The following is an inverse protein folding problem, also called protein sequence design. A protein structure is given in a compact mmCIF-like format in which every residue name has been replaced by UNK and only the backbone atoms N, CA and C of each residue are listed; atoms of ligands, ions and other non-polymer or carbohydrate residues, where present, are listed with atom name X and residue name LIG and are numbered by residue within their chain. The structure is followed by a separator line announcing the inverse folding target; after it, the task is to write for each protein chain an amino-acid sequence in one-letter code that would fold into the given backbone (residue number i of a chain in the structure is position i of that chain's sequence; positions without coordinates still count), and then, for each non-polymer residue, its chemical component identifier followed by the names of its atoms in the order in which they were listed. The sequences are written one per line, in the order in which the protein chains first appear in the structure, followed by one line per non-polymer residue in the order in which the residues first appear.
data_IF_314407873598
#
_entry.id   IF_314407873598
#
_cell.length_a   1.000
_cell.length_b   1.000
_cell.length_c   1.000
_cell.angle_alpha   90.00
_cell.angle_beta   90.00
_cell.angle_gamma   90.00
#
_symmetry.space_group_name_H-M   'P 1'
#
loop_
_entity.id
_entity.type
_entity.pdbx_description
1 polymer ?
#
# COMPACT_ATOMS: atom_id res chain seq x y z
N UNK A 1 -4.06 12.30 -4.18
CA UNK A 1 -4.90 11.61 -3.67
C UNK A 1 -5.61 10.40 -4.56
N UNK A 2 -6.59 9.49 -3.79
CA UNK A 2 -6.86 8.27 -4.47
C UNK A 2 -9.00 8.33 -4.64
N UNK A 3 -9.43 8.09 -6.09
CA UNK A 3 -10.54 8.29 -6.05
C UNK A 3 -11.59 7.17 -5.88
N UNK A 4 -12.86 7.12 -4.99
CA UNK A 4 -13.24 6.65 -4.92
C UNK A 4 -13.46 5.27 -5.87
N UNK A 5 -13.79 5.63 -7.12
CA UNK A 5 -14.07 4.36 -8.10
C UNK A 5 -12.80 3.56 -8.15
N UNK A 6 -11.77 4.02 -7.98
CA UNK A 6 -10.24 2.47 -7.85
C UNK A 6 -10.92 1.99 -6.81
N UNK A 7 -11.49 2.29 -5.45
CA UNK A 7 -11.50 1.32 -5.00
C UNK A 7 -12.38 0.69 -4.60
N UNK A 8 -13.96 1.37 -5.17
CA UNK A 8 -15.05 0.28 -6.01
C UNK A 8 -14.56 -0.57 -7.16
N UNK A 9 -14.00 -0.56 -7.91
CA UNK A 9 -13.69 -1.63 -8.71
C UNK A 9 -12.80 -2.42 -8.09
N UNK A 10 -12.31 -2.54 -6.97
CA UNK A 10 -11.76 -3.60 -6.26
C UNK A 10 -12.48 -3.96 -4.86
N UNK A 11 -13.69 -3.44 -5.53
CA UNK A 11 -14.74 -4.02 -4.16
C UNK A 11 -16.04 -5.08 -4.68
N UNK A 12 -16.62 -5.80 -3.72
CA UNK A 12 -17.51 -6.76 -4.37
C UNK A 12 -18.58 -6.01 -4.31
N UNK A 13 -19.03 -5.17 -2.92
CA UNK A 13 -19.77 -4.10 -2.70
C UNK A 13 -19.70 -2.71 -2.19
N UNK A 14 -20.34 -1.66 -1.82
CA UNK A 14 -20.34 -1.18 -1.27
C UNK A 14 -21.46 -0.84 -0.03
N UNK A 15 -20.88 -0.09 1.09
CA UNK A 15 -22.28 0.52 2.01
C UNK A 15 -23.24 1.34 1.66
N UNK A 16 -22.55 2.34 1.38
CA UNK A 16 -23.21 3.82 0.53
C UNK A 16 -23.40 3.77 -0.94
N UNK A 17 -24.39 4.45 -1.45
CA UNK A 17 -24.24 4.50 -2.67
C UNK A 17 -24.08 6.22 -2.78
N UNK A 18 -23.71 7.16 -2.11
CA UNK A 18 -23.26 8.15 -2.25
C UNK A 18 -22.19 8.15 -1.06
N UNK A 19 -20.88 7.79 -1.08
CA UNK A 19 -19.70 7.62 -0.50
C UNK A 19 -18.91 8.85 -0.40
N UNK A 20 -17.69 8.71 -0.27
CA UNK A 20 -16.53 9.88 -0.12
C UNK A 20 -16.27 9.49 -1.57
N UNK A 21 -15.64 10.63 -2.45
CA UNK A 21 -15.54 11.01 -3.76
C UNK A 21 -13.93 11.01 -3.60
N UNK A 22 -13.08 10.78 -3.01
CA UNK A 22 -11.33 10.45 -2.91
C UNK A 22 -10.72 10.25 -1.42
N UNK A 23 -9.79 9.77 -1.44
CA UNK A 23 -8.87 9.86 0.07
C UNK A 23 -7.78 10.51 -0.33
N UNK A 24 -7.22 10.99 0.66
CA UNK A 24 -5.82 11.71 1.34
C UNK A 24 -4.60 10.63 1.12
N UNK A 25 -5.09 9.36 1.67
CA UNK A 25 -4.44 8.23 2.23
C UNK A 25 -5.02 7.12 2.30
N UNK A 26 -4.34 5.99 2.30
CA UNK A 26 -4.65 4.48 2.36
C UNK A 26 -3.34 4.41 4.10
N UNK A 27 -4.20 3.84 5.09
CA UNK A 27 -3.24 2.79 5.91
C UNK A 27 -3.82 1.82 6.37
N UNK A 28 -3.11 1.06 6.79
CA UNK A 28 -3.26 -0.28 7.43
C UNK A 28 -2.88 -0.09 9.18
N UNK A 29 -2.41 1.26 9.63
CA UNK A 29 -2.18 1.53 11.26
C UNK A 29 -3.63 2.41 11.35
N UNK A 30 -4.34 2.30 12.84
CA UNK A 30 -5.52 2.86 13.13
C UNK A 30 -5.02 3.54 14.02
N UNK A 31 -3.50 3.87 14.03
CA UNK A 31 -3.14 5.15 15.74
C UNK A 31 -2.50 6.04 14.53
N UNK A 32 -2.34 6.42 13.37
CA UNK A 32 -1.94 7.30 12.44
C UNK A 32 -2.98 8.37 12.00
N UNK A 33 -2.60 9.39 12.76
CA UNK A 33 -3.48 10.65 12.44
C UNK A 33 -3.50 10.40 10.97
N UNK A 34 -4.73 10.39 10.29
CA UNK A 34 -4.78 10.60 8.59
C UNK A 34 -6.27 10.57 8.22
N UNK A 35 -6.21 12.15 7.93
CA UNK A 35 -7.20 12.76 7.74
C UNK A 35 -8.09 12.34 6.69
N UNK A 36 -9.12 12.02 6.17
CA UNK A 36 -9.78 11.28 4.95
C UNK A 36 -9.24 10.47 4.59
N UNK A 37 -8.58 9.26 5.37
CA UNK A 37 -7.78 8.49 4.93
C UNK A 37 -8.58 6.91 4.61
N UNK A 38 -8.51 5.88 4.09
CA UNK A 38 -8.93 4.64 3.54
C UNK A 38 -8.31 3.74 4.35
N UNK A 39 -9.12 2.86 5.33
CA UNK A 39 -8.31 2.16 6.80
C UNK A 39 -8.54 0.78 5.97
N UNK A 40 -7.46 0.25 5.98
CA UNK A 40 -7.58 -1.63 5.16
C UNK A 40 -6.85 -2.47 6.34
N UNK A 41 -8.25 -2.79 7.16
CA UNK A 41 -7.60 -3.82 8.20
C UNK A 41 -7.30 -5.27 7.84
N UNK A 42 -5.90 -5.41 8.01
CA UNK A 42 -5.48 -6.70 7.87
C UNK A 42 -5.42 -7.15 8.81
N UNK A 43 -5.10 -9.15 8.97
CA UNK A 43 -5.51 -9.64 9.76
C UNK A 43 -4.29 -11.01 9.48
N UNK A 44 -4.08 -11.58 11.22
CA UNK A 44 -2.64 -12.78 10.75
C UNK A 44 -3.03 -13.55 12.04
N UNK A 45 -2.31 -14.55 12.12
CA UNK A 45 -2.72 -15.41 12.78
C UNK A 45 -2.86 -15.41 14.25
N UNK A 46 -1.91 -14.04 14.96
CA UNK A 46 -2.59 -13.40 16.03
C UNK A 46 -3.15 -11.96 16.37
N UNK A 47 -3.92 -11.50 14.95
CA UNK A 47 -4.14 -10.22 15.16
C UNK A 47 -5.27 -9.98 14.27
N UNK A 48 -5.87 -9.34 14.85
CA UNK A 48 -7.26 -9.02 13.61
C UNK A 48 -7.56 -7.37 13.60
N UNK A 49 -7.15 -6.73 12.45
CA UNK A 49 -7.14 -5.32 12.39
C UNK A 49 -8.75 -4.92 12.16
N UNK A 50 -9.73 -5.64 11.99
CA UNK A 50 -11.03 -5.23 12.07
C UNK A 50 -11.38 -4.93 13.53
N UNK A 51 -10.82 -5.17 14.42
CA UNK A 51 -11.20 -4.68 15.80
C UNK A 51 -10.80 -3.26 16.12
N UNK A 52 -10.24 -2.52 15.19
CA UNK A 52 -9.22 -1.33 15.72
C UNK A 52 -10.03 -0.39 14.73
N UNK A 53 -11.21 -0.73 14.07
CA UNK A 53 -12.09 0.16 13.18
C UNK A 53 -12.53 1.45 13.94
N UNK A 54 -12.87 1.57 15.30
CA UNK A 54 -13.42 2.51 16.02
C UNK A 54 -12.17 3.56 15.86
N UNK A 55 -10.97 3.15 16.30
CA UNK A 55 -9.60 3.94 16.58
C UNK A 55 -9.04 4.08 15.38
N UNK A 56 -9.30 3.61 14.34
CA UNK A 56 -9.08 4.28 13.19
C UNK A 56 -10.34 5.43 12.39
N UNK A 57 -10.89 5.25 12.98
CA UNK A 57 -12.23 6.35 12.52
C UNK A 57 -11.79 7.78 13.35
N UNK A 58 -11.29 7.58 14.96
CA UNK A 58 -11.17 8.54 15.76
C UNK A 58 -9.92 9.22 15.27
N UNK A 59 -8.82 8.29 14.45
CA UNK A 59 -7.96 9.01 13.85
C UNK A 59 -7.60 9.30 12.87
N UNK A 60 -9.38 10.09 11.92
CA UNK A 60 -9.86 10.25 10.70
C UNK A 60 -10.27 9.73 9.27
N UNK A 61 -10.23 8.47 9.31
CA UNK A 61 -10.66 7.50 8.29
C UNK A 61 -12.10 8.10 8.22
N UNK A 62 -11.87 7.80 6.99
CA UNK A 62 -13.66 7.86 6.46
C UNK A 62 -14.43 7.20 5.99
N UNK A 63 -13.52 5.64 5.57
CA UNK A 63 -14.02 4.48 4.81
C UNK A 63 -13.10 3.56 5.29
N UNK A 64 -13.44 2.35 4.77
CA UNK A 64 -12.35 0.79 5.32
C UNK A 64 -12.70 0.09 4.21
N UNK A 65 -11.88 -0.62 3.83
CA UNK A 65 -12.17 -1.49 2.83
C UNK A 65 -12.14 -3.07 3.95
N UNK A 66 -13.32 -3.34 4.07
CA UNK A 66 -13.89 -4.54 4.58
C UNK A 66 -14.02 -6.09 4.06
N UNK A 67 -13.68 -6.87 4.88
CA UNK A 67 -13.92 -8.16 5.01
C UNK A 67 -14.82 -8.67 4.70
N UNK A 68 -15.75 -9.60 3.75
CA UNK A 68 -16.72 -9.91 4.10
C UNK A 68 -17.91 -10.50 4.53
N UNK A 69 -17.01 -11.31 5.50
CA UNK A 69 -17.43 -12.40 6.66
C UNK A 69 -17.42 -11.43 7.54
N UNK A 70 -16.52 -10.82 8.14
CA UNK A 70 -16.79 -9.42 9.26
C UNK A 70 -17.95 -8.95 10.07
N UNK A 71 -18.21 -9.45 11.03
CA UNK A 71 -19.11 -8.58 11.39
C UNK A 71 -19.22 -7.12 11.56
N UNK A 72 -20.03 -6.00 11.27
CA UNK A 72 -19.95 -4.46 11.38
C UNK A 72 -20.14 -4.08 12.46
N UNK A 73 -19.54 -3.17 13.37
CA UNK A 73 -19.94 -2.88 14.40
C UNK A 73 -21.05 -1.97 14.05
N UNK A 74 -21.73 -2.16 14.60
CA UNK A 74 -23.40 -1.47 15.04
C UNK A 74 -22.96 0.36 15.70
N UNK A 75 -21.55 0.43 16.03
CA UNK A 75 -21.35 1.63 16.52
C UNK A 75 -20.44 2.60 15.41
N UNK A 76 -20.68 2.63 14.31
CA UNK A 76 -19.84 3.30 13.06
C UNK A 76 -20.75 4.37 12.60
N UNK A 77 -20.28 5.02 12.36
CA UNK A 77 -21.31 6.09 11.81
C UNK A 77 -22.15 5.81 10.64
N UNK A 78 -23.30 6.57 10.40
CA UNK A 78 -24.54 6.47 9.51
C UNK A 78 -23.09 6.84 8.07
N UNK A 79 -22.60 7.91 8.15
CA UNK A 79 -21.70 8.03 6.88
C UNK A 79 -20.68 7.71 6.69
N UNK A 80 -20.48 6.49 7.42
CA UNK A 80 -19.08 5.73 7.12
C UNK A 80 -18.95 4.78 6.17
N UNK A 81 -18.15 4.98 4.78
CA UNK A 81 -18.43 4.23 3.80
C UNK A 81 -17.48 2.69 3.77
N UNK A 82 -18.03 1.86 3.57
CA UNK A 82 -17.40 0.07 3.70
C UNK A 82 -17.17 -0.14 2.73
N UNK A 83 -15.97 -0.86 1.97
CA UNK A 83 -16.07 -0.90 0.74
C UNK A 83 -15.62 -2.98 0.86
N UNK A 84 -16.38 -3.63 0.91
CA UNK A 84 -16.55 -5.50 1.14
C UNK A 84 -15.80 -6.16 -0.37
N UNK A 85 -14.78 -7.20 0.28
CA UNK A 85 -13.72 -7.72 -0.41
C UNK A 85 -13.69 -9.06 0.35
N UNK A 86 -12.80 -9.83 -0.36
CA UNK A 86 -13.37 -11.24 -0.16
C UNK A 86 -12.14 -11.36 0.85
N UNK A 87 -10.76 -10.57 0.52
CA UNK A 87 -9.53 -10.13 1.24
C UNK A 87 -8.97 -9.15 1.22
N UNK A 88 -8.67 -8.34 2.11
CA UNK A 88 -8.34 -7.04 2.52
C UNK A 88 -6.99 -6.64 2.25
N UNK A 89 -6.47 -7.63 2.34
CA UNK A 89 -4.84 -8.05 1.81
C UNK A 89 -4.46 -7.76 0.10
N UNK A 90 -5.42 -8.60 -0.44
CA UNK A 90 -5.48 -8.86 -2.12
C UNK A 90 -6.01 -7.05 -2.24
N UNK A 91 -7.54 -6.98 -1.96
CA UNK A 91 -8.09 -5.79 -2.25
C UNK A 91 -6.66 -4.14 -2.31
N UNK A 92 -5.70 -4.58 -1.48
CA UNK A 92 -5.13 -3.57 -1.12
C UNK A 92 -4.02 -3.11 -2.51
N UNK A 93 -3.39 -4.45 -2.78
CA UNK A 93 -2.74 -5.00 -3.96
C UNK A 93 -3.04 -4.64 -5.04
N UNK A 94 -4.43 -5.09 -5.39
CA UNK A 94 -4.58 -5.02 -6.60
C UNK A 94 -5.00 -3.50 -6.84
N UNK A 95 -5.65 -2.55 -5.68
CA UNK A 95 -5.76 -1.23 -5.97
C UNK A 95 -4.55 -0.56 -5.75
N UNK A 96 -3.61 -0.88 -5.33
CA UNK A 96 -1.93 0.03 -5.55
C UNK A 96 -1.58 -0.72 -6.93
N UNK A 97 -1.82 -1.69 -7.42
CA UNK A 97 -1.59 -1.87 -9.30
C UNK A 97 -2.60 -1.15 -10.07
N UNK A 98 -3.74 -0.92 -9.56
CA UNK A 98 -4.83 0.03 -10.56
C UNK A 98 -4.35 1.55 -10.35
N UNK A 99 -4.01 1.93 -9.25
CA UNK A 99 -3.47 3.39 -8.94
C UNK A 99 -2.18 3.39 -9.49
N UNK A 100 -1.26 2.79 -9.38
CA UNK A 100 -0.35 2.99 -10.16
C UNK A 100 0.02 2.95 -11.87
N UNK A 101 -0.77 1.65 -12.42
CA UNK A 101 -1.40 1.82 -13.66
C UNK A 101 -1.92 3.35 -14.07
N UNK A 102 -2.58 3.56 -12.89
CA UNK A 102 -3.35 5.32 -13.51
C UNK A 102 -2.25 6.52 -13.61
N UNK A 103 -1.42 6.38 -12.56
CA UNK A 103 0.11 7.41 -12.56
C UNK A 103 0.76 7.09 -13.78
N UNK A 104 1.15 5.88 -13.98
CA UNK A 104 2.29 5.88 -14.98
C UNK A 104 3.31 6.04 -14.81
N UNK A 105 4.19 6.30 -13.36
CA UNK A 105 5.52 6.60 -13.18
C UNK A 105 6.41 6.17 -14.35
N UNK A 106 7.73 6.18 -14.68
CA UNK A 106 8.17 5.38 -14.64
C UNK A 106 9.18 4.46 -13.16
N UNK A 107 9.19 3.24 -13.11
CA UNK A 107 9.70 2.37 -11.87
C UNK A 107 10.97 2.23 -11.75
N UNK A 108 11.48 2.47 -10.91
CA UNK A 108 13.03 1.41 -10.58
C UNK A 108 12.54 0.86 -9.59
N UNK A 109 12.92 -0.86 -9.57
CA UNK A 109 13.01 -1.12 -8.85
C UNK A 109 14.06 -1.67 -7.97
N UNK A 110 14.78 -1.28 -6.35
CA UNK A 110 15.91 -1.97 -6.03
C UNK A 110 15.78 -2.64 -4.96
N UNK A 111 16.19 -4.06 -5.42
CA UNK A 111 16.48 -5.28 -4.19
C UNK A 111 18.03 -5.72 -4.30
N UNK A 112 18.18 -6.75 -3.35
CA UNK A 112 19.34 -7.13 -2.76
C UNK A 112 19.02 -7.29 -1.20
N UNK A 113 20.50 -8.46 -0.79
CA UNK A 113 21.13 -8.42 0.37
C UNK A 113 20.93 -7.25 1.49
N UNK A 114 21.83 -6.32 0.62
CA UNK A 114 22.38 -5.01 1.24
C UNK A 114 22.36 -4.05 1.01
N UNK A 115 22.78 -2.95 1.20
CA UNK A 115 22.19 -1.42 0.25
C UNK A 115 21.01 -0.62 -0.33
N UNK A 116 20.35 -2.01 -0.27
CA UNK A 116 18.86 -1.35 -1.08
C UNK A 116 18.48 -0.09 -0.76
N UNK A 117 18.69 0.70 1.05
CA UNK A 117 18.16 1.70 1.28
C UNK A 117 19.22 2.65 0.69
N UNK A 118 20.31 2.53 1.24
CA UNK A 118 21.38 3.47 0.65
C UNK A 118 21.36 3.73 -0.95
N UNK A 119 21.21 2.85 -2.06
CA UNK A 119 20.92 2.60 -3.45
C UNK A 119 19.54 3.51 -3.44
N UNK A 120 18.68 3.42 -3.10
CA UNK A 120 17.16 3.97 -3.45
C UNK A 120 17.51 5.40 -2.77
N UNK A 121 18.15 6.22 -1.79
CA UNK A 121 18.79 7.44 -1.81
C UNK A 121 19.59 8.20 -2.68
N UNK A 122 20.37 7.29 -3.24
CA UNK A 122 20.90 7.97 -4.02
C UNK A 122 20.50 8.15 -5.30
N UNK A 123 19.41 6.72 -5.71
CA UNK A 123 18.72 7.35 -7.08
C UNK A 123 17.82 8.11 -6.69
N UNK A 124 16.93 8.32 -5.77
CA UNK A 124 16.27 9.44 -5.55
C UNK A 124 17.10 10.96 -5.32
N UNK A 125 18.03 10.75 -4.96
CA UNK A 125 18.89 12.21 -5.30
C UNK A 125 18.99 12.82 -6.35
N UNK A 126 19.80 11.74 -7.29
CA UNK A 126 20.24 11.46 -8.94
C UNK A 126 19.26 12.12 -9.86
N UNK A 127 17.84 11.78 -9.73
CA UNK A 127 17.00 12.20 -10.45
C UNK A 127 15.93 13.55 -9.83
N UNK A 128 16.80 14.39 -9.12
CA UNK A 128 16.14 15.52 -8.47
C UNK A 128 15.43 15.47 -7.30
N UNK A 129 14.92 14.72 -6.74
CA UNK A 129 14.21 14.46 -5.54
C UNK A 129 12.59 14.77 -5.76
N UNK A 130 11.76 15.32 -4.71
CA UNK A 130 10.46 16.10 -4.89
C UNK A 130 10.40 16.82 -5.57
N UNK A 131 9.21 17.17 -6.28
CA UNK A 131 8.09 16.61 -6.24
C UNK A 131 7.65 16.02 -7.15
N UNK A 132 8.46 15.71 -8.02
CA UNK A 132 8.56 14.54 -9.48
C UNK A 132 9.09 13.06 -8.84
N UNK A 133 9.82 13.07 -7.70
CA UNK A 133 10.23 11.53 -7.85
C UNK A 133 9.79 11.01 -6.36
N UNK A 134 9.10 10.01 -6.48
CA UNK A 134 8.33 9.24 -4.83
C UNK A 134 9.19 8.15 -5.03
N UNK A 135 9.54 7.79 -3.41
CA UNK A 135 10.49 6.78 -3.49
C UNK A 135 10.01 5.62 -2.32
N UNK A 136 10.09 4.77 -1.69
CA UNK A 136 9.80 3.63 -0.53
C UNK A 136 10.25 4.48 0.98
N UNK A 137 9.30 4.72 1.76
CA UNK A 137 9.51 5.71 3.21
C UNK A 137 9.69 4.58 3.93
N UNK A 138 10.89 4.59 4.56
CA UNK A 138 10.96 3.86 6.12
C UNK A 138 11.41 2.17 5.36
N UNK A 139 11.37 1.02 5.58
CA UNK A 139 10.86 -0.39 5.69
C UNK A 139 9.69 -0.80 5.20
N UNK A 140 9.28 0.32 4.23
CA UNK A 140 7.79 -0.09 3.65
C UNK A 140 7.98 -0.89 2.10
N UNK A 141 8.94 -1.90 2.41
CA UNK A 141 9.88 -2.92 1.31
C UNK A 141 8.77 -4.43 0.79
N UNK A 142 7.87 -5.07 1.92
CA UNK A 142 6.68 -6.16 1.48
C UNK A 142 6.02 -5.93 1.06
N UNK A 143 5.04 -7.17 1.39
CA UNK A 143 3.97 -7.15 0.72
C UNK A 143 2.80 -6.40 0.86
N UNK A 144 2.95 -5.90 1.86
CA UNK A 144 2.47 -4.79 2.40
C UNK A 144 2.35 -3.26 1.93
N UNK A 145 3.75 -3.59 2.39
CA UNK A 145 4.39 -1.68 2.36
C UNK A 145 4.96 -1.37 0.74
N UNK A 146 5.10 -2.33 0.10
CA UNK A 146 5.22 -1.88 -1.33
C UNK A 146 3.76 -1.56 -2.40
N UNK A 147 2.89 -1.92 -1.32
CA UNK A 147 1.18 -1.33 -1.93
C UNK A 147 1.10 0.26 -1.54
N UNK A 148 1.39 0.14 -0.05
CA UNK A 148 1.55 1.69 0.55
C UNK A 148 2.03 2.74 -0.37
N UNK A 149 3.63 2.07 -0.38
CA UNK A 149 4.64 2.85 -0.90
C UNK A 149 3.84 3.39 -2.42
N UNK A 150 3.05 2.53 -3.45
CA UNK A 150 2.76 2.94 -4.61
C UNK A 150 1.40 3.83 -4.34
N UNK A 151 0.52 3.59 -3.51
CA UNK A 151 -0.75 4.60 -3.28
C UNK A 151 -0.42 5.63 -2.71
N UNK A 152 0.82 5.63 -2.61
CA UNK A 152 1.45 7.27 -1.57
C UNK A 152 1.98 8.39 -2.62
N UNK A 153 2.08 7.54 -3.73
CA UNK A 153 2.74 8.64 -4.82
C UNK A 153 1.80 9.80 -5.00
N UNK A 154 2.28 11.16 -5.43
CA UNK A 154 1.57 12.10 -5.87
C UNK A 154 0.83 11.90 -7.61
N UNK A 155 0.20 12.46 -7.90
CA UNK A 155 -0.27 11.85 -9.10
C UNK A 155 0.82 12.58 -10.41
N UNK A 156 0.95 13.85 -9.79
CA UNK A 156 2.38 14.51 -10.88
C UNK A 156 3.31 13.65 -11.01
N UNK A 157 3.42 12.27 -10.14
CA UNK A 157 4.54 11.30 -9.99
C UNK A 157 5.17 10.47 -11.56
N UNK A 158 6.68 11.37 -11.77
CA UNK A 158 7.41 10.87 -13.16
C UNK A 158 8.15 9.63 -12.71
N UNK A 159 8.58 9.33 -11.55
CA UNK A 159 9.62 8.19 -11.52
C UNK A 159 9.15 8.07 -9.92
N UNK A 160 9.37 6.59 -9.60
CA UNK A 160 9.09 6.09 -8.66
C UNK A 160 9.95 4.81 -8.17
N UNK A 161 11.02 5.11 -6.83
CA UNK A 161 11.49 4.35 -6.65
C UNK A 161 11.51 3.54 -5.60
N UNK A 162 11.68 2.03 -5.70
CA UNK A 162 11.03 1.06 -4.87
C UNK A 162 11.74 -0.17 -4.37
N UNK A 163 11.56 0.14 -3.33
CA UNK A 163 12.42 -1.24 -2.22
C UNK A 163 11.82 -1.91 -2.73
N UNK A 164 12.17 -3.30 -2.84
CA UNK A 164 11.78 -4.66 -2.19
C UNK A 164 12.79 -5.36 -1.72
N UNK A 165 12.21 -5.59 -0.27
CA UNK A 165 12.86 -6.22 0.30
C UNK A 165 12.26 -7.95 -0.42
N UNK A 166 12.63 -8.99 0.53
CA UNK A 166 12.69 -10.33 0.65
C UNK A 166 13.18 -11.31 1.87
N UNK A 167 12.67 -12.10 2.93
CA UNK A 167 13.09 -12.61 3.58
C UNK A 167 12.57 -14.53 3.27
N UNK A 168 12.06 -14.70 1.82
CA UNK A 168 11.42 -16.11 1.37
C UNK A 168 11.17 -15.92 0.19
N UNK A 169 11.50 -17.48 -0.31
CA UNK A 169 11.60 -17.38 -1.97
C UNK A 169 10.35 -17.10 -2.26
N UNK A 170 10.49 -16.24 -3.71
CA UNK A 170 8.86 -15.72 -4.31
C UNK A 170 8.59 -14.65 -4.07
N UNK A 171 8.98 -14.13 -3.14
CA UNK A 171 8.38 -12.51 -2.41
C UNK A 171 8.91 -11.47 -3.61
N UNK A 172 9.93 -11.59 -4.12
CA UNK A 172 10.47 -10.63 -4.94
C UNK A 172 9.59 -10.28 -6.23
N UNK A 173 9.22 -11.77 -6.79
CA UNK A 173 8.31 -11.89 -7.51
C UNK A 173 6.85 -11.61 -7.44
N UNK A 174 5.92 -11.55 -6.54
CA UNK A 174 5.30 -10.98 -5.95
C UNK A 174 5.18 -9.14 -5.96
N UNK A 175 6.21 -8.70 -5.39
CA UNK A 175 6.16 -7.25 -5.11
C UNK A 175 7.05 -6.90 -7.09
N UNK A 176 7.47 -7.54 -7.84
CA UNK A 176 7.59 -7.01 -8.91
C UNK A 176 6.72 -7.05 -9.79
N UNK A 177 5.36 -8.19 -9.90
CA UNK A 177 4.14 -8.03 -10.34
C UNK A 177 3.66 -7.08 -9.94
N UNK A 178 3.34 -6.43 -8.49
CA UNK A 178 3.08 -4.99 -7.82
C UNK A 178 3.21 -3.86 -8.72
N UNK A 179 4.89 -3.72 -8.54
CA UNK A 179 5.56 -2.66 -9.18
C UNK A 179 5.44 -2.23 -10.17
N UNK A 180 5.49 -3.49 -11.37
CA UNK A 180 6.07 -3.24 -12.17
C UNK A 180 7.07 -2.35 -12.80
N UNK A 181 8.52 -2.80 -12.28
CA UNK A 181 9.34 -2.22 -12.47
C UNK A 181 9.77 -1.23 -14.32
N UNK A 182 10.42 -0.42 -14.56
CA UNK A 182 10.82 -0.19 -15.74
C UNK A 182 11.88 -0.92 -15.80
N UNK A 183 12.99 -0.36 -14.68
CA UNK A 183 14.50 -0.47 -14.81
C UNK A 183 14.47 -1.24 -13.33
N UNK A 184 15.08 -2.82 -12.99
CA UNK A 184 15.63 -2.84 -11.91
C UNK A 184 17.27 -2.79 -11.28
N UNK A 185 17.44 -2.66 -10.28
CA UNK A 185 18.90 -2.60 -9.35
C UNK A 185 19.04 -3.76 -8.27
N UNK A 186 19.84 -4.23 -8.86
CA UNK A 186 20.37 -5.96 -7.63
C UNK A 186 21.25 -5.42 -7.08
N UNK A 187 21.55 -5.23 -6.11
CA UNK A 187 22.79 -4.10 -5.03
C UNK A 187 23.68 -5.32 -4.89
N UNK A 188 22.96 -6.32 -4.47
CA UNK A 188 23.78 -7.24 -3.75
C UNK A 188 23.24 -8.78 -3.91
N UNK A 189 24.14 -10.27 -3.88
CA UNK A 189 23.35 -11.35 -3.85
C UNK A 189 24.18 -12.33 -2.76
N UNK A 190 23.40 -12.02 -1.55
CA UNK A 190 24.80 -12.68 -0.41
C UNK A 190 23.94 -14.19 -0.44
N UNK A 191 25.46 -15.47 -0.06
CA UNK A 191 24.51 -16.58 0.04
C UNK A 191 24.02 -17.04 0.90
N UNK A 192 23.16 -17.14 0.94
CA UNK A 192 22.29 -17.71 2.38
C UNK A 192 23.41 -18.11 3.62
N UNK A 193 23.41 -18.39 4.90
CA UNK A 193 24.23 -18.65 5.65
C UNK A 193 23.30 -20.00 5.73
N UNK A 194 24.03 -21.15 5.65
CA UNK A 194 23.98 -22.09 5.72
C UNK A 194 23.67 -22.37 7.21
N UNK A 195 22.63 -22.65 7.46
CA UNK A 195 22.59 -23.10 9.26
C UNK A 195 23.63 -24.54 9.39
N UNK A 196 24.07 -24.68 10.11
CA UNK A 196 25.52 -25.87 10.26
C UNK A 196 24.44 -26.52 11.60
#
# INVERSE_FOLDING_TARGET
MIEARLVESVANRTRLQDGPVSFHSVTTDSRNDSKTALFVPLSGERFNGHHYLESAIESGAIAAIWQENEPVPMSIPASFQLYFVDDPLHALQELAQRYRDEVNPYVIGITGSNGKTTTKDIVFQLLGGEPFVHRTAGNLNNHIGVPLTLLSMPKECKFAVVEMGMNHAGEISLLSKLAKPDLAIVTNIAKPISST
#
